data_IF_286005337510
#
_entry.id   IF_286005337510
#
_cell.length_a   1.000
_cell.length_b   1.000
_cell.length_c   1.000
_cell.angle_alpha   90.00
_cell.angle_beta   90.00
_cell.angle_gamma   90.00
#
_symmetry.space_group_name_H-M   'P 1'
#
loop_
_entity.id
_entity.type
_entity.pdbx_description
1 polymer ?
#
# COMPACT_ATOMS: atom_id res chain seq x y z
N UNK A 1 8.49 -18.64 -10.62
CA UNK A 1 9.25 -17.44 -10.95
C UNK A 1 9.13 -16.32 -9.62
N UNK A 2 10.23 -15.71 -10.20
CA UNK A 2 10.51 -15.00 -8.69
C UNK A 2 10.63 -13.54 -9.42
N UNK A 3 10.28 -12.62 -8.52
CA UNK A 3 10.37 -10.89 -8.49
C UNK A 3 12.14 -10.78 -8.54
N UNK A 4 12.09 -9.64 -9.89
CA UNK A 4 13.38 -9.14 -9.67
C UNK A 4 13.84 -8.57 -8.21
N UNK A 5 15.05 -8.17 -8.08
CA UNK A 5 15.68 -7.99 -6.83
C UNK A 5 15.83 -6.19 -6.81
N UNK A 6 14.89 -5.53 -7.35
CA UNK A 6 14.79 -3.97 -6.99
C UNK A 6 13.07 -3.88 -6.76
N UNK A 7 12.17 -4.83 -7.39
CA UNK A 7 10.73 -4.94 -7.58
C UNK A 7 10.79 -5.15 -5.25
N UNK A 8 11.60 -6.68 -5.38
CA UNK A 8 11.82 -6.83 -3.86
C UNK A 8 12.04 -5.93 -2.91
N UNK A 9 13.09 -5.01 -3.69
CA UNK A 9 13.51 -4.14 -2.43
C UNK A 9 12.85 -2.78 -2.00
N UNK A 10 11.74 -2.30 -3.58
CA UNK A 10 10.47 -1.66 -3.38
C UNK A 10 9.41 -1.84 -2.38
N UNK A 11 9.31 -3.14 -2.44
CA UNK A 11 8.36 -3.77 -1.65
C UNK A 11 9.02 -4.22 0.04
N UNK A 12 10.06 -4.26 0.36
CA UNK A 12 10.23 -4.63 1.43
C UNK A 12 10.17 -2.81 2.19
N UNK A 13 10.65 -1.98 1.23
CA UNK A 13 10.55 -0.51 2.07
C UNK A 13 8.94 -0.05 2.02
N UNK A 14 8.05 -0.59 1.17
CA UNK A 14 6.88 -0.29 1.21
C UNK A 14 6.22 -0.87 3.14
N UNK A 15 6.51 -2.19 2.91
CA UNK A 15 6.14 -3.10 4.10
C UNK A 15 6.21 -2.55 5.47
N UNK A 16 7.56 -1.39 5.69
CA UNK A 16 7.87 -0.93 6.35
C UNK A 16 7.37 0.52 6.96
N UNK A 17 7.35 1.02 5.74
CA UNK A 17 6.64 2.77 5.79
C UNK A 17 5.69 2.57 6.10
N UNK A 18 4.44 1.88 5.29
CA UNK A 18 3.11 1.72 5.11
C UNK A 18 2.85 1.42 6.91
N UNK A 19 3.35 0.77 7.60
CA UNK A 19 2.67 0.45 8.76
C UNK A 19 3.47 1.24 10.11
N UNK A 20 4.89 2.33 9.42
CA UNK A 20 5.17 3.27 9.99
C UNK A 20 4.25 4.36 10.31
N UNK A 21 4.12 4.44 8.72
CA UNK A 21 2.45 5.67 8.47
C UNK A 21 1.37 5.88 9.32
N UNK A 22 1.12 4.38 9.41
CA UNK A 22 -0.36 3.79 10.43
C UNK A 22 0.02 4.47 11.47
N UNK A 23 0.91 3.70 12.13
CA UNK A 23 0.87 4.05 13.77
C UNK A 23 1.47 5.15 14.03
N UNK A 24 1.68 5.94 13.22
CA UNK A 24 2.37 7.53 13.87
C UNK A 24 1.08 8.20 13.14
N UNK A 25 0.09 7.53 12.80
CA UNK A 25 -1.23 8.54 12.43
C UNK A 25 -2.56 8.58 13.75
N UNK A 26 -1.88 7.65 14.57
CA UNK A 26 -2.42 7.18 15.84
C UNK A 26 -2.25 7.86 17.01
N UNK A 27 -0.74 8.17 17.21
CA UNK A 27 0.15 8.56 18.09
C UNK A 27 0.11 10.28 17.72
N UNK A 28 -0.15 10.72 16.50
CA UNK A 28 0.09 12.55 16.42
C UNK A 28 -0.98 12.54 17.09
N UNK A 29 -0.57 14.34 17.32
CA UNK A 29 -1.68 15.44 16.67
C UNK A 29 -1.85 16.89 15.91
N UNK A 30 -2.66 16.64 14.96
CA UNK A 30 -2.20 18.07 13.96
C UNK A 30 -2.29 19.14 14.99
N UNK A 31 -1.78 20.54 14.07
CA UNK A 31 -1.76 21.58 14.69
C UNK A 31 -3.36 21.86 14.61
N UNK A 32 -3.75 22.70 15.64
CA UNK A 32 -4.89 23.32 15.55
C UNK A 32 -5.12 24.62 16.32
N UNK A 33 -6.08 25.92 15.65
CA UNK A 33 -5.82 26.96 16.61
C UNK A 33 -5.93 26.87 18.26
N UNK A 34 -5.69 27.56 19.14
CA UNK A 34 -5.73 27.23 20.53
C UNK A 34 -4.83 25.61 21.02
N UNK A 35 -4.90 24.24 20.35
CA UNK A 35 -4.64 23.17 20.56
C UNK A 35 -3.28 23.27 21.57
N UNK A 36 -2.85 22.92 22.77
CA UNK A 36 -1.93 22.77 22.93
C UNK A 36 -1.35 21.03 22.74
N UNK A 37 -0.36 21.18 22.41
CA UNK A 37 0.47 19.63 22.20
C UNK A 37 1.61 19.10 22.33
N UNK A 38 1.49 17.47 23.36
CA UNK A 38 2.55 17.60 24.10
C UNK A 38 4.28 17.10 22.94
N UNK A 39 5.29 17.62 22.94
CA UNK A 39 6.61 17.23 22.42
C UNK A 39 6.11 15.78 21.33
N UNK A 40 5.98 14.94 21.88
CA UNK A 40 5.84 13.22 21.64
C UNK A 40 4.59 13.19 20.34
N UNK A 41 3.49 14.29 20.57
CA UNK A 41 2.52 14.23 19.59
C UNK A 41 2.62 15.02 18.08
N UNK A 42 3.59 15.99 18.75
CA UNK A 42 4.56 16.83 17.47
C UNK A 42 5.54 16.36 16.44
N UNK A 43 6.62 15.41 17.68
CA UNK A 43 7.26 14.65 16.99
C UNK A 43 6.32 13.76 15.80
N UNK A 44 5.46 12.77 16.57
CA UNK A 44 4.90 11.75 15.20
C UNK A 44 3.92 12.71 14.27
N UNK A 45 4.07 13.75 14.39
CA UNK A 45 2.79 14.52 13.17
C UNK A 45 4.63 15.10 12.31
N UNK A 46 5.51 15.44 12.87
CA UNK A 46 6.69 15.60 11.97
C UNK A 46 7.37 14.36 11.03
N UNK A 47 7.14 13.51 12.13
CA UNK A 47 7.60 11.91 11.16
C UNK A 47 6.63 11.40 10.34
N UNK A 48 5.29 11.36 10.65
CA UNK A 48 4.30 10.89 9.86
C UNK A 48 4.13 12.36 8.58
N UNK A 49 4.43 13.35 8.39
CA UNK A 49 4.78 14.39 7.44
C UNK A 49 5.74 13.70 6.43
N UNK A 50 7.29 13.27 6.77
CA UNK A 50 8.36 13.40 6.05
C UNK A 50 8.52 11.93 5.70
N UNK A 51 7.79 10.58 6.57
CA UNK A 51 7.82 9.36 5.64
C UNK A 51 6.48 9.23 5.14
N UNK A 52 6.11 9.96 4.96
CA UNK A 52 4.81 10.21 4.09
C UNK A 52 5.23 10.24 2.87
N UNK A 53 5.79 11.28 2.81
CA UNK A 53 6.80 12.34 1.17
C UNK A 53 7.53 11.37 1.09
N UNK A 54 8.56 10.40 1.87
CA UNK A 54 9.56 9.01 1.62
C UNK A 54 8.43 8.28 1.04
N UNK A 55 7.78 7.83 1.82
CA UNK A 55 6.70 6.68 0.99
C UNK A 55 6.48 6.84 -0.44
N UNK A 56 5.76 7.99 -0.85
CA UNK A 56 5.07 8.75 -1.71
C UNK A 56 6.04 8.85 -2.66
N UNK A 57 7.43 8.90 -2.64
CA UNK A 57 8.65 8.74 -3.66
C UNK A 57 8.71 7.54 -3.65
N UNK A 58 8.68 6.33 -2.78
CA UNK A 58 9.10 4.93 -3.10
C UNK A 58 7.81 4.75 -4.23
N UNK A 59 6.44 5.13 -3.89
CA UNK A 59 5.48 4.39 -4.16
C UNK A 59 5.82 4.68 -6.11
N UNK A 60 5.79 6.01 -6.44
CA UNK A 60 6.13 6.49 -7.58
C UNK A 60 7.32 6.34 -7.89
N UNK A 61 8.50 6.08 -7.88
CA UNK A 61 9.64 4.90 -8.16
C UNK A 61 8.90 3.53 -8.62
N UNK A 62 7.93 3.11 -7.85
CA UNK A 62 8.18 2.00 -8.02
C UNK A 62 7.09 1.51 -9.14
N UNK A 63 6.63 2.30 -9.10
CA UNK A 63 5.04 2.76 -10.52
C UNK A 63 5.65 2.78 -11.55
N UNK A 64 6.76 3.41 -11.84
CA UNK A 64 7.89 4.17 -12.87
C UNK A 64 8.52 3.00 -13.38
N UNK A 65 8.81 1.92 -12.50
CA UNK A 65 9.67 0.70 -12.32
C UNK A 65 8.71 -0.25 -12.95
N UNK A 66 7.62 -0.83 -12.66
CA UNK A 66 6.94 -1.30 -12.94
C UNK A 66 6.53 -0.93 -14.39
N UNK A 67 6.14 0.23 -15.29
CA UNK A 67 5.85 0.41 -16.52
C UNK A 67 7.41 -0.14 -17.29
N UNK A 68 8.16 -0.25 -16.84
CA UNK A 68 9.41 -0.59 -17.76
C UNK A 68 9.89 -1.93 -17.52
N UNK A 69 9.29 -2.72 -16.71
CA UNK A 69 9.34 -4.24 -16.43
C UNK A 69 8.32 -4.86 -17.57
N UNK A 70 8.69 -6.04 -17.84
CA UNK A 70 7.82 -6.31 -19.57
C UNK A 70 7.48 -7.86 -18.66
N UNK A 71 8.09 -8.39 -17.79
CA UNK A 71 8.18 -9.60 -16.76
C UNK A 71 7.15 -9.59 -15.79
N UNK A 72 7.52 -10.68 -15.17
CA UNK A 72 6.12 -10.83 -14.51
C UNK A 72 5.99 -10.36 -12.85
N UNK A 73 6.71 -9.12 -12.80
CA UNK A 73 6.37 -8.23 -11.91
C UNK A 73 6.10 -6.75 -12.28
N UNK A 74 5.84 -6.60 -13.93
CA UNK A 74 5.30 -5.62 -14.99
C UNK A 74 3.87 -5.03 -14.31
N UNK A 75 4.13 -4.15 -15.24
CA UNK A 75 2.43 -3.40 -15.39
C UNK A 75 1.27 -4.47 -15.58
N UNK A 76 1.49 -5.48 -16.28
CA UNK A 76 0.18 -6.00 -16.33
C UNK A 76 0.06 -7.28 -15.50
N UNK A 77 0.89 -7.28 -14.18
CA UNK A 77 0.24 -7.99 -13.19
C UNK A 77 0.19 -7.58 -12.19
N UNK A 78 0.45 -5.95 -12.02
CA UNK A 78 -0.61 -5.17 -10.90
C UNK A 78 -1.75 -4.58 -11.97
N UNK A 79 -1.90 -4.68 -12.70
CA UNK A 79 -3.29 -4.08 -13.35
C UNK A 79 -3.49 -4.49 -14.66
N UNK A 80 -4.36 -6.39 -14.25
CA UNK A 80 -4.87 -7.56 -14.89
C UNK A 80 -5.67 -6.70 -15.62
N UNK A 81 -6.70 -6.25 -14.82
CA UNK A 81 -8.16 -5.76 -15.33
C UNK A 81 -8.25 -5.16 -16.45
N UNK A 82 -6.83 -4.08 -16.88
CA UNK A 82 -6.74 -3.19 -17.96
C UNK A 82 -6.32 -4.34 -19.35
N UNK A 83 -6.41 -5.65 -19.23
CA UNK A 83 -6.17 -6.39 -20.29
C UNK A 83 -7.44 -7.55 -20.02
N UNK A 84 -8.01 -8.48 -21.26
CA UNK A 84 -9.49 -9.33 -21.26
C UNK A 84 -8.47 -10.64 -20.67
N UNK A 85 -7.60 -10.94 -21.02
CA UNK A 85 -6.51 -12.37 -20.45
C UNK A 85 -6.76 -12.28 -19.20
N UNK A 86 -6.00 -11.09 -18.47
CA UNK A 86 -6.21 -10.83 -16.69
C UNK A 86 -7.47 -10.87 -16.23
N UNK A 87 -8.52 -9.87 -16.76
CA UNK A 87 -10.22 -9.84 -16.45
C UNK A 87 -10.26 -11.45 -16.30
N UNK A 88 -10.28 -12.14 -17.14
CA UNK A 88 -10.78 -13.22 -17.09
C UNK A 88 -10.19 -14.61 -16.19
N UNK A 89 -9.20 -14.34 -16.05
CA UNK A 89 -8.02 -14.90 -15.06
C UNK A 89 -8.60 -14.57 -13.67
N UNK A 90 -8.71 -13.18 -13.71
CA UNK A 90 -9.16 -12.40 -12.43
C UNK A 90 -10.42 -13.49 -11.81
N UNK A 91 -11.04 -13.55 -12.52
CA UNK A 91 -12.91 -13.66 -12.43
C UNK A 91 -12.44 -15.30 -11.65
N UNK A 92 -11.86 -15.72 -12.53
CA UNK A 92 -11.40 -17.06 -12.12
C UNK A 92 -10.95 -17.70 -10.44
N UNK A 93 -10.05 -16.65 -10.23
CA UNK A 93 -9.06 -16.41 -8.87
C UNK A 93 -10.61 -16.12 -8.21
N UNK A 94 -11.05 -15.07 -7.94
CA UNK A 94 -12.75 -14.44 -7.25
C UNK A 94 -13.45 -16.03 -7.13
N UNK A 95 -13.95 -16.81 -8.36
CA UNK A 95 -14.34 -17.62 -8.61
C UNK A 95 -14.13 -19.09 -7.10
N UNK A 96 -12.81 -18.77 -7.02
CA UNK A 96 -12.26 -19.93 -6.56
C UNK A 96 -12.35 -19.51 -4.61
N UNK A 97 -12.30 -18.36 -4.86
CA UNK A 97 -12.25 -17.85 -3.11
C UNK A 97 -13.21 -18.75 -2.37
N UNK A 98 -14.36 -18.73 -2.76
CA UNK A 98 -14.84 -20.03 -1.67
C UNK A 98 -14.50 -21.17 -1.07
N UNK A 99 -13.59 -22.38 -2.14
CA UNK A 99 -12.42 -22.91 -1.84
C UNK A 99 -11.85 -22.95 -1.32
N UNK A 100 -11.36 -21.50 -0.95
CA UNK A 100 -10.11 -21.50 -0.01
C UNK A 100 -10.83 -21.90 1.47
N UNK A 101 -11.69 -20.93 1.96
CA UNK A 101 -12.30 -21.63 3.22
C UNK A 101 -12.42 -23.32 3.44
N UNK A 102 -12.16 -24.06 2.31
CA UNK A 102 -11.98 -25.43 2.70
C UNK A 102 -10.49 -25.98 2.65
N UNK A 103 -9.52 -24.74 2.84
CA UNK A 103 -8.20 -25.44 2.62
C UNK A 103 -7.68 -25.35 1.34
N UNK A 104 -8.44 -25.17 0.15
CA UNK A 104 -7.81 -24.71 -1.06
C UNK A 104 -7.44 -24.00 -1.47
N UNK A 105 -6.45 -23.51 -0.55
CA UNK A 105 -6.16 -22.35 -1.03
C UNK A 105 -4.51 -22.73 -2.61
N UNK A 106 -4.80 -21.69 -3.59
CA UNK A 106 -3.93 -22.43 -5.16
C UNK A 106 -2.55 -21.77 -4.30
N UNK A 107 -1.22 -22.49 -4.89
CA UNK A 107 -0.04 -23.00 -4.82
C UNK A 107 0.59 -21.56 -5.15
N UNK A 108 1.79 -20.99 -4.64
CA UNK A 108 2.28 -19.91 -5.37
C UNK A 108 2.70 -19.52 -6.78
N UNK A 109 2.53 -21.13 -7.61
CA UNK A 109 2.99 -21.26 -8.83
C UNK A 109 2.29 -21.02 -9.52
N UNK A 110 0.69 -21.28 -9.29
CA UNK A 110 -0.58 -21.02 -10.33
C UNK A 110 -0.52 -19.66 -10.52
N UNK A 111 -0.86 -19.63 -11.92
CA UNK A 111 -0.82 -18.29 -12.91
C UNK A 111 -1.74 -17.51 -12.25
N UNK A 112 -2.01 -16.46 -10.94
CA UNK A 112 -3.26 -16.09 -10.60
C UNK A 112 -2.63 -14.78 -10.78
N UNK A 113 -4.16 -14.09 -11.12
CA UNK A 113 -4.10 -12.23 -11.70
C UNK A 113 -4.60 -12.16 -10.53
N UNK A 114 -5.36 -12.25 -9.52
CA UNK A 114 -5.57 -11.62 -8.10
C UNK A 114 -4.92 -11.01 -7.44
N UNK A 115 -3.78 -12.12 -6.54
CA UNK A 115 -2.86 -11.49 -6.20
C UNK A 115 -1.72 -10.23 -6.46
N UNK A 116 -1.83 -9.82 -8.01
CA UNK A 116 -0.92 -9.21 -8.54
C UNK A 116 -1.62 -7.89 -8.47
N UNK A 117 -3.48 -8.13 -8.54
CA UNK A 117 -4.40 -6.77 -8.26
C UNK A 117 -4.44 -6.59 -7.60
N UNK A 118 -4.60 -7.40 -6.14
CA UNK A 118 -4.60 -6.87 -4.63
C UNK A 118 -3.40 -5.82 -4.44
N UNK A 119 -2.29 -5.85 -4.98
CA UNK A 119 -0.76 -5.27 -4.28
C UNK A 119 -0.83 -4.39 -5.66
N UNK A 120 -1.52 -3.88 -6.71
CA UNK A 120 -1.30 -3.24 -7.63
C UNK A 120 -2.72 -2.07 -7.12
N UNK A 121 -3.79 -2.96 -6.20
CA UNK A 121 -4.25 -1.41 -5.52
C UNK A 121 -3.91 -1.29 -4.29
N UNK A 122 -3.38 -1.76 -3.33
CA UNK A 122 -2.40 -1.45 -2.84
C UNK A 122 -1.93 0.08 -2.87
N UNK A 123 -1.19 -0.14 -4.37
CA UNK A 123 -0.32 0.83 -5.08
C UNK A 123 -1.02 2.23 -4.85
N UNK A 124 -2.14 2.15 -5.91
CA UNK A 124 -3.36 2.91 -6.12
C UNK A 124 -3.79 4.11 -4.65
N UNK A 125 -3.83 2.83 -4.13
CA UNK A 125 -4.35 3.41 -2.40
C UNK A 125 -3.84 4.48 -1.82
N UNK A 126 -2.12 3.59 -2.04
CA UNK A 126 -0.98 4.62 -1.25
C UNK A 126 -1.12 5.88 -2.15
N UNK A 127 -0.70 5.62 -3.54
CA UNK A 127 -0.17 6.49 -4.41
C UNK A 127 -1.35 7.81 -4.82
N UNK A 128 -2.23 7.31 -5.38
CA UNK A 128 -2.97 8.40 -6.33
C UNK A 128 -4.33 8.76 -6.05
N UNK A 129 -4.77 7.41 -5.22
CA UNK A 129 -6.37 7.13 -5.31
C UNK A 129 -6.96 8.22 -3.65
N UNK A 130 -5.70 8.05 -2.64
CA UNK A 130 -6.21 8.35 -1.52
C UNK A 130 -5.20 9.15 -0.14
N UNK A 131 -3.95 8.59 -0.48
CA UNK A 131 -2.99 9.41 1.17
C UNK A 131 -1.38 10.34 0.31
N UNK A 132 -0.78 10.05 -0.71
CA UNK A 132 0.25 10.64 -1.24
C UNK A 132 -0.08 11.77 -1.54
N UNK A 133 -1.12 11.96 -2.13
CA UNK A 133 -1.33 13.48 -3.03
C UNK A 133 -2.25 14.22 -1.86
N UNK A 134 -3.22 13.41 -1.27
CA UNK A 134 -4.20 14.79 -0.05
C UNK A 134 -3.08 14.93 0.93
N UNK A 135 -1.90 13.97 1.11
CA UNK A 135 -1.32 14.53 2.13
C UNK A 135 0.24 15.24 1.71
N UNK A 136 0.38 15.27 0.39
CA UNK A 136 1.46 16.73 -0.43
C UNK A 136 0.23 18.04 -0.28
N UNK A 137 -0.97 17.90 -0.44
CA UNK A 137 -1.93 19.10 -0.46
C UNK A 137 -1.85 19.97 1.09
N UNK A 138 -2.05 18.69 1.98
CA UNK A 138 -1.81 19.08 3.16
C UNK A 138 -0.75 19.88 3.43
N UNK A 139 0.95 19.18 3.16
CA UNK A 139 2.25 19.14 4.23
C UNK A 139 2.09 21.08 3.34
N UNK A 140 2.07 21.25 2.19
CA UNK A 140 1.90 22.51 1.30
C UNK A 140 0.53 23.87 0.87
N UNK A 141 -0.56 23.17 2.12
CA UNK A 141 -1.45 24.06 1.74
C UNK A 141 -2.09 24.36 3.00
N UNK A 142 -1.51 23.71 4.13
CA UNK A 142 -2.16 23.87 5.68
C UNK A 142 -1.20 25.27 6.07
N UNK A 143 -1.80 26.15 6.72
CA UNK A 143 -1.05 27.40 7.73
C UNK A 143 -0.61 26.83 8.51
N UNK A 144 0.70 27.82 9.06
CA UNK A 144 1.45 27.05 10.00
C UNK A 144 0.57 27.16 11.18
N UNK A 145 -0.56 27.93 11.77
CA UNK A 145 -1.91 27.58 12.39
C UNK A 145 -2.15 26.64 12.96
N UNK A 146 -1.88 25.22 11.85
CA UNK A 146 -2.64 24.18 11.50
C UNK A 146 -4.24 24.47 10.54
N UNK A 147 -4.38 25.72 10.39
CA UNK A 147 -5.68 26.06 9.69
C UNK A 147 -5.77 25.63 8.37
N UNK A 148 -6.88 25.01 7.96
CA UNK A 148 -7.26 24.85 6.13
C UNK A 148 -8.40 25.20 5.91
N UNK A 149 -8.41 25.41 4.48
CA UNK A 149 -9.55 26.21 3.89
C UNK A 149 -9.97 25.72 2.45
N UNK A 150 -11.22 25.39 2.07
CA UNK A 150 -11.54 24.86 0.77
C UNK A 150 -11.33 23.65 0.57
N UNK A 151 -11.02 23.49 -0.79
CA UNK A 151 -9.79 21.99 -1.12
C UNK A 151 -8.74 21.35 -0.01
N UNK A 152 -8.21 22.21 0.73
CA UNK A 152 -7.41 21.44 1.47
C UNK A 152 -8.08 20.86 2.73
N UNK A 153 -9.11 21.08 3.48
CA UNK A 153 -9.78 20.45 4.21
C UNK A 153 -10.49 19.73 4.01
N UNK A 154 -11.21 19.74 2.61
CA UNK A 154 -11.48 18.64 2.03
C UNK A 154 -10.93 17.07 1.51
N UNK A 155 -9.32 17.40 1.19
CA UNK A 155 -8.26 16.82 0.96
C UNK A 155 -8.09 16.14 2.18
N UNK A 156 -8.19 16.94 3.29
CA UNK A 156 -8.12 16.59 4.64
C UNK A 156 -8.86 15.42 5.47
N UNK A 157 -10.01 15.87 4.74
CA UNK A 157 -10.95 14.14 5.29
C UNK A 157 -11.27 13.42 4.61
N UNK A 158 -10.88 13.51 3.13
CA UNK A 158 -10.46 12.11 2.57
C UNK A 158 -9.69 11.41 3.09
N UNK A 159 -8.02 11.97 3.23
CA UNK A 159 -7.08 11.37 3.61
C UNK A 159 -7.50 10.88 4.66
N UNK A 160 -7.89 11.49 6.07
CA UNK A 160 -8.60 10.39 7.24
C UNK A 160 -8.96 9.09 6.54
N UNK A 161 -10.26 9.37 6.09
CA UNK A 161 -11.52 8.22 5.63
C UNK A 161 -10.23 6.78 5.24
N UNK A 162 -9.43 7.71 4.23
CA UNK A 162 -9.17 6.82 3.31
C UNK A 162 -7.80 6.05 3.95
N UNK A 163 -7.04 6.62 5.55
CA UNK A 163 -6.31 5.72 6.20
C UNK A 163 -6.89 4.79 6.51
N UNK A 164 -7.83 4.77 6.94
CA UNK A 164 -8.78 3.93 7.74
C UNK A 164 -8.95 2.29 6.72
N UNK A 165 -8.99 2.55 4.97
CA UNK A 165 -9.13 1.91 4.27
C UNK A 165 -7.92 1.09 3.62
N UNK A 166 -6.18 2.26 3.89
CA UNK A 166 -5.22 0.80 4.40
C UNK A 166 -5.09 0.34 5.28
N UNK A 167 -5.57 0.24 6.24
CA UNK A 167 -5.62 -0.52 7.36
C UNK A 167 -6.41 -1.67 7.11
N UNK A 168 -7.54 -1.60 6.70
CA UNK A 168 -8.32 -2.72 6.57
C UNK A 168 -7.27 -3.87 5.16
N UNK A 169 -6.84 -2.87 3.93
CA UNK A 169 -6.14 -4.02 3.08
C UNK A 169 -4.70 -4.14 3.53
N UNK A 170 -4.03 -3.85 4.97
CA UNK A 170 -2.86 -3.82 5.10
C UNK A 170 -2.93 -5.29 5.83
N UNK A 171 -4.16 -5.43 6.87
CA UNK A 171 -4.79 -6.71 7.67
C UNK A 171 -4.93 -8.10 6.97
N UNK A 172 -5.91 -7.46 6.03
CA UNK A 172 -6.07 -8.30 4.62
C UNK A 172 -4.99 -9.05 3.82
N UNK A 173 -4.22 -7.81 3.48
CA UNK A 173 -2.71 -8.21 2.88
C UNK A 173 -1.88 -9.24 3.67
N UNK A 174 -1.15 -8.57 4.57
CA UNK A 174 -0.69 -9.14 5.45
C UNK A 174 -0.95 -11.04 6.25
N UNK A 175 -2.40 -10.32 6.35
CA UNK A 175 -2.88 -11.85 6.20
C UNK A 175 -3.08 -13.36 5.65
N UNK A 176 -3.17 -12.90 4.72
CA UNK A 176 -2.69 -14.17 3.52
C UNK A 176 -1.41 -14.63 3.16
N UNK A 177 -0.86 -13.52 3.25
CA UNK A 177 0.65 -14.10 3.73
C UNK A 177 1.09 -15.04 4.98
N UNK A 178 0.40 -14.91 6.23
CA UNK A 178 0.41 -15.57 7.35
C UNK A 178 -0.53 -16.99 7.10
N UNK A 179 -1.79 -16.70 6.21
CA UNK A 179 -2.31 -17.71 5.48
C UNK A 179 -1.26 -19.31 4.59
N UNK A 180 -0.43 -18.34 3.70
CA UNK A 180 0.12 -19.25 2.52
C UNK A 180 1.42 -19.50 3.35
N UNK A 181 1.72 -19.15 4.88
CA UNK A 181 2.57 -19.75 5.45
C UNK A 181 2.45 -20.49 6.44
N UNK A 182 1.30 -20.97 7.01
CA UNK A 182 0.24 -21.85 7.91
C UNK A 182 0.39 -23.13 6.84
N UNK A 183 0.21 -22.83 5.47
CA UNK A 183 0.45 -24.13 4.49
C UNK A 183 1.30 -24.27 4.24
N UNK A 184 2.45 -23.77 4.32
CA UNK A 184 3.67 -24.55 3.92
C UNK A 184 4.08 -23.84 2.73
N UNK A 185 3.88 -22.55 2.38
CA UNK A 185 4.13 -22.23 0.90
C UNK A 185 5.27 -21.14 0.96
N UNK A 186 6.75 -21.39 0.27
CA UNK A 186 7.45 -20.46 0.39
C UNK A 186 7.23 -19.11 0.29
N UNK A 187 5.81 -18.48 0.66
CA UNK A 187 5.87 -16.78 0.16
C UNK A 187 7.06 -15.79 0.70
N UNK A 188 7.32 -16.30 1.68
CA UNK A 188 8.85 -15.12 1.91
C UNK A 188 9.78 -15.18 1.82
N UNK A 189 10.08 -16.60 0.85
CA UNK A 189 10.85 -16.06 0.33
C UNK A 189 11.04 -15.59 -1.11
N UNK A 190 9.80 -16.42 -1.70
CA UNK A 190 9.80 -15.27 -3.00
C UNK A 190 9.74 -13.66 -2.96
N UNK A 191 9.65 -13.29 -2.19
CA UNK A 191 9.34 -11.55 -1.68
C UNK A 191 10.44 -11.30 -1.18
N UNK A 192 11.25 -11.70 -0.41
CA UNK A 192 12.49 -11.40 0.14
C UNK A 192 13.53 -10.41 -1.04
N UNK A 193 13.89 -9.82 -0.71
CA UNK A 193 15.07 -9.04 -1.64
C UNK A 193 16.77 -10.16 -1.26
N UNK A 194 16.75 -11.06 -0.10
CA UNK A 194 17.97 -11.89 0.49
C UNK A 194 17.42 -12.94 -0.27
N UNK A 195 16.43 -13.69 -0.35
CA UNK A 195 16.61 -15.28 -1.35
C UNK A 195 16.97 -15.02 -2.67
N UNK A 196 17.96 -16.23 -2.88
CA UNK A 196 18.62 -16.62 -3.75
C UNK A 196 17.49 -16.93 -4.97
#
# INVERSE_FOLDING_TARGET
MYYDKLTRWFHVGLALLVPLQLLSEELMKRPKPGRIRTDEQIFFFEMHEWVGMTLLSIVVLHMLWSLRCADEGGWKRLFPYLTSAGRCQMLRDIQAIPAWFKGKVPSLDDKQALPGAIHGLGLLLVLVLVLGTTGAMMLYGMEESGRMVGIIDEAKEFHELMGGLVWLYLIGHVGMVVVHRLLGHPILQRISPFSK
#
